data_IF_980450252441
#
_entry.id   IF_980450252441
#
_cell.length_a   1.000
_cell.length_b   1.000
_cell.length_c   1.000
_cell.angle_alpha   90.00
_cell.angle_beta   90.00
_cell.angle_gamma   90.00
#
_symmetry.space_group_name_H-M   'P 1'
#
loop_
_entity.id
_entity.type
_entity.pdbx_description
1 polymer ?
#
# COMPACT_ATOMS: atom_id res chain seq x y z
N UNK A 1 22.88 -29.21 21.96
CA UNK A 1 22.51 -28.14 22.97
C UNK A 1 22.02 -26.93 22.34
N UNK A 2 21.01 -26.94 22.86
CA UNK A 2 20.19 -25.53 21.90
C UNK A 2 20.86 -24.23 23.19
N UNK A 3 20.93 -23.74 22.19
CA UNK A 3 21.64 -22.47 22.77
C UNK A 3 20.41 -21.62 23.36
N UNK A 4 19.56 -21.43 24.43
CA UNK A 4 18.11 -20.45 24.60
C UNK A 4 18.92 -19.23 24.84
N UNK A 5 18.99 -18.69 23.49
CA UNK A 5 19.18 -16.69 23.40
C UNK A 5 18.69 -15.87 24.69
N UNK A 6 19.50 -15.70 25.37
CA UNK A 6 19.21 -15.35 26.88
C UNK A 6 18.50 -14.05 26.62
N UNK A 7 17.11 -13.29 26.06
CA UNK A 7 16.82 -12.71 26.17
C UNK A 7 17.33 -11.13 26.92
N UNK A 8 17.69 -10.14 26.14
CA UNK A 8 18.11 -8.65 26.91
C UNK A 8 17.17 -8.29 27.86
N UNK A 9 17.39 -7.83 29.43
CA UNK A 9 16.83 -7.68 30.37
C UNK A 9 15.53 -6.35 30.32
N UNK A 10 15.84 -5.53 29.35
CA UNK A 10 14.36 -4.85 28.70
C UNK A 10 13.58 -5.43 28.05
N UNK A 11 13.81 -6.51 27.86
CA UNK A 11 12.60 -6.86 27.40
C UNK A 11 11.54 -7.99 28.00
N UNK A 12 11.65 -8.08 28.93
CA UNK A 12 11.17 -8.39 30.51
C UNK A 12 10.65 -7.18 31.26
N UNK A 13 10.63 -6.20 30.73
CA UNK A 13 10.59 -4.60 31.31
C UNK A 13 8.93 -4.76 31.10
N UNK A 14 7.67 -4.64 31.61
CA UNK A 14 6.50 -4.49 31.49
C UNK A 14 6.26 -2.89 30.94
N UNK A 15 7.23 -2.04 31.54
CA UNK A 15 7.32 -0.49 30.84
C UNK A 15 7.72 -0.62 29.98
N UNK A 16 9.00 -0.81 29.08
CA UNK A 16 9.30 -1.11 28.21
C UNK A 16 8.08 -1.21 26.93
N UNK A 17 7.88 -2.41 27.46
CA UNK A 17 6.63 -3.26 26.32
C UNK A 17 5.09 -2.52 25.99
N UNK A 18 4.89 -1.61 26.59
CA UNK A 18 4.15 -0.51 26.61
C UNK A 18 4.35 0.97 26.66
N UNK A 19 6.10 1.50 26.11
CA UNK A 19 6.17 2.39 26.00
C UNK A 19 6.49 2.02 23.85
N UNK A 20 6.74 0.96 24.00
CA UNK A 20 6.97 0.35 22.41
C UNK A 20 5.30 0.28 21.73
N UNK A 21 4.05 -0.40 22.17
CA UNK A 21 3.05 -0.21 22.20
C UNK A 21 2.55 1.06 21.80
N UNK A 22 2.95 2.15 22.34
CA UNK A 22 2.29 3.80 22.68
C UNK A 22 2.60 4.10 21.22
N UNK A 23 4.05 3.55 20.96
CA UNK A 23 5.07 4.80 20.02
C UNK A 23 4.11 4.02 18.48
N UNK A 24 4.73 2.37 18.34
CA UNK A 24 3.15 1.78 17.32
C UNK A 24 2.28 2.73 16.78
N UNK A 25 1.55 2.84 18.07
CA UNK A 25 -0.25 3.05 17.86
C UNK A 25 0.19 4.65 17.30
N UNK A 26 0.86 5.55 18.02
CA UNK A 26 1.24 6.39 17.43
C UNK A 26 1.06 6.75 15.95
N UNK A 27 2.56 5.76 15.78
CA UNK A 27 2.99 6.57 13.98
C UNK A 27 1.83 5.51 13.21
N UNK A 28 0.90 4.28 14.00
CA UNK A 28 -0.19 3.81 13.06
C UNK A 28 -0.86 5.21 12.64
N UNK A 29 -1.79 5.65 13.93
CA UNK A 29 -2.24 7.38 13.72
C UNK A 29 -2.10 8.23 12.77
N UNK A 30 -1.11 8.43 12.89
CA UNK A 30 -0.06 9.27 12.04
C UNK A 30 0.09 9.01 10.55
N UNK A 31 0.38 7.42 10.29
CA UNK A 31 0.17 7.33 8.99
C UNK A 31 -0.78 6.82 7.84
N UNK A 32 -2.32 6.32 8.92
CA UNK A 32 -3.30 5.72 8.49
C UNK A 32 -3.82 7.50 7.72
N UNK A 33 -3.82 7.67 7.44
CA UNK A 33 -4.83 9.31 6.89
C UNK A 33 -3.73 9.71 5.98
N UNK A 34 -2.59 9.52 5.88
CA UNK A 34 -1.59 9.65 4.37
C UNK A 34 -1.60 8.80 3.62
N UNK A 35 -1.70 7.48 4.06
CA UNK A 35 -2.02 6.30 3.43
C UNK A 35 -3.75 6.12 2.40
N UNK A 36 -4.54 6.73 3.67
CA UNK A 36 -6.09 6.75 2.94
C UNK A 36 -5.90 7.46 1.84
N UNK A 37 -5.05 9.06 1.70
CA UNK A 37 -5.57 10.16 0.82
C UNK A 37 -4.38 9.90 -0.20
N UNK A 38 -3.42 9.03 -0.18
CA UNK A 38 -2.34 8.12 -1.28
C UNK A 38 -3.27 7.23 -1.88
N UNK A 39 -4.06 6.53 -1.63
CA UNK A 39 -4.75 5.23 -1.76
C UNK A 39 -5.88 5.81 -2.22
N UNK A 40 -6.56 6.90 -2.23
CA UNK A 40 -7.98 7.53 -3.00
C UNK A 40 -7.20 8.15 -3.98
N UNK A 41 -5.79 8.84 -4.43
CA UNK A 41 -5.51 9.50 -5.68
C UNK A 41 -4.81 8.18 -6.21
N UNK A 42 -4.32 7.22 -5.93
CA UNK A 42 -3.97 5.82 -6.38
C UNK A 42 -5.13 5.55 -7.37
N UNK A 43 -6.36 5.06 -6.78
CA UNK A 43 -7.61 5.02 -7.36
C UNK A 43 -8.31 5.49 -8.37
N UNK A 44 -7.89 7.21 -7.97
CA UNK A 44 -8.40 7.97 -9.18
C UNK A 44 -8.02 8.07 -10.24
N UNK A 45 -6.34 7.95 -9.93
CA UNK A 45 -5.20 7.94 -11.06
C UNK A 45 -6.16 6.88 -12.05
N UNK A 46 -6.01 5.74 -11.00
CA UNK A 46 -6.23 4.65 -12.20
C UNK A 46 -7.58 4.38 -13.20
N UNK A 47 -8.69 5.34 -12.37
CA UNK A 47 -10.22 5.88 -13.37
C UNK A 47 -9.82 6.44 -14.47
N UNK A 48 -8.90 7.44 -14.06
CA UNK A 48 -8.64 8.75 -15.15
C UNK A 48 -8.09 8.17 -16.52
N UNK A 49 -6.97 7.17 -16.05
CA UNK A 49 -6.18 6.29 -16.94
C UNK A 49 -6.71 5.23 -17.67
N UNK A 50 -8.26 4.69 -17.28
CA UNK A 50 -8.78 3.63 -18.09
C UNK A 50 -10.11 4.65 -19.24
N UNK A 51 -10.52 6.04 -18.06
CA UNK A 51 -11.30 6.54 -18.94
C UNK A 51 -10.91 7.19 -20.26
N UNK A 52 -9.00 7.50 -20.47
CA UNK A 52 -8.51 8.11 -21.38
C UNK A 52 -7.10 7.67 -21.04
N UNK A 53 -6.93 6.50 -21.74
CA UNK A 53 -5.77 5.63 -21.91
C UNK A 53 -4.65 6.56 -22.55
N UNK A 54 -5.11 7.59 -23.58
CA UNK A 54 -4.26 8.14 -23.80
C UNK A 54 -3.25 9.17 -23.46
N UNK A 55 -3.64 9.62 -21.93
CA UNK A 55 -2.53 10.32 -20.91
C UNK A 55 -1.12 9.18 -20.63
N UNK A 56 -1.49 8.00 -20.42
CA UNK A 56 -0.49 7.15 -20.22
C UNK A 56 0.90 6.83 -21.58
N UNK A 57 0.45 7.45 -22.58
CA UNK A 57 1.52 7.45 -23.74
C UNK A 57 2.41 8.66 -23.22
N UNK A 58 1.71 9.91 -22.29
CA UNK A 58 2.87 11.15 -22.22
C UNK A 58 3.98 10.65 -21.05
N UNK A 59 3.23 9.40 -20.41
CA UNK A 59 4.43 9.21 -19.28
C UNK A 59 6.20 9.20 -19.47
N UNK A 60 6.86 8.74 -18.69
CA UNK A 60 7.95 8.83 -18.63
C UNK A 60 8.21 7.41 -19.43
N UNK A 61 7.75 6.24 -18.12
CA UNK A 61 7.56 5.44 -18.13
C UNK A 61 7.11 4.38 -19.68
N UNK A 62 5.98 4.80 -19.79
CA UNK A 62 6.07 4.77 -21.54
C UNK A 62 6.92 4.98 -22.53
N UNK A 63 7.47 6.35 -22.73
CA UNK A 63 8.56 6.67 -23.75
C UNK A 63 9.66 6.02 -23.31
N UNK A 64 10.27 5.30 -22.40
CA UNK A 64 11.33 4.50 -21.83
C UNK A 64 11.31 3.03 -22.50
N UNK A 65 9.72 2.29 -21.88
CA UNK A 65 10.12 1.07 -21.30
C UNK A 65 9.02 0.66 -22.53
N UNK A 66 7.97 0.97 -23.02
CA UNK A 66 6.90 0.58 -23.46
C UNK A 66 6.51 0.86 -25.33
N UNK A 67 7.44 2.08 -25.24
CA UNK A 67 6.77 2.98 -26.28
C UNK A 67 7.40 1.90 -27.89
N UNK A 68 8.31 1.02 -27.74
CA UNK A 68 8.56 0.31 -29.13
C UNK A 68 8.07 -0.78 -29.01
N UNK A 69 7.56 -1.56 -27.93
CA UNK A 69 6.66 -2.75 -27.77
C UNK A 69 5.39 -2.32 -28.38
N UNK A 70 4.39 -1.04 -27.60
CA UNK A 70 3.23 -0.74 -28.78
C UNK A 70 2.85 0.06 -29.77
N UNK A 71 4.74 -0.14 -30.25
CA UNK A 71 4.48 0.00 -31.92
C UNK A 71 4.34 -1.46 -32.88
N UNK A 72 5.19 -2.00 -32.09
CA UNK A 72 5.49 -3.85 -32.77
C UNK A 72 4.17 -4.18 -32.67
N UNK A 73 3.23 -4.66 -31.08
CA UNK A 73 2.43 -5.06 -30.89
C UNK A 73 1.03 -4.60 -30.15
N UNK A 74 0.57 -3.96 -31.05
CA UNK A 74 0.03 -2.06 -30.23
C UNK A 74 -1.64 -3.01 -29.50
N UNK A 75 -1.59 -3.43 -30.18
CA UNK A 75 -3.27 -4.94 -30.05
C UNK A 75 -2.92 -5.78 -28.58
N UNK A 76 -2.00 -6.53 -28.22
CA UNK A 76 -1.44 -7.05 -27.04
C UNK A 76 -1.01 -5.85 -26.41
N UNK A 77 -0.57 -5.02 -26.57
CA UNK A 77 -0.08 -3.86 -25.48
C UNK A 77 -1.35 -3.51 -24.84
N UNK A 78 -2.04 -2.84 -25.69
CA UNK A 78 -3.14 -2.45 -24.99
C UNK A 78 -4.17 -3.59 -23.80
N UNK A 79 -4.28 -4.41 -24.33
CA UNK A 79 -4.88 -5.61 -23.91
C UNK A 79 -4.08 -5.79 -22.04
N UNK A 80 -2.54 -5.86 -22.32
CA UNK A 80 -1.67 -5.54 -20.90
C UNK A 80 -2.01 -4.78 -20.25
N UNK A 81 -2.01 -3.42 -20.69
CA UNK A 81 -2.26 -2.07 -20.03
C UNK A 81 -3.52 -1.69 -19.34
N UNK A 82 -4.66 -2.11 -19.91
CA UNK A 82 -6.35 -2.35 -19.49
C UNK A 82 -6.23 -3.55 -18.21
N UNK A 83 -5.39 -4.67 -18.63
CA UNK A 83 -5.17 -5.59 -17.15
C UNK A 83 -4.58 -4.97 -16.01
N UNK A 84 -3.39 -4.51 -16.74
CA UNK A 84 -2.83 -3.85 -15.65
C UNK A 84 -2.70 -2.39 -14.50
N UNK A 85 -4.10 -1.70 -15.29
CA UNK A 85 -4.49 -0.94 -14.91
C UNK A 85 -5.69 -1.45 -13.71
N UNK A 86 -6.51 -2.82 -13.74
CA UNK A 86 -7.51 -3.00 -13.38
C UNK A 86 -6.92 -3.58 -12.26
N UNK A 87 -5.53 -4.26 -12.81
CA UNK A 87 -4.87 -5.03 -10.84
C UNK A 87 -4.77 -3.79 -10.25
N UNK A 88 -4.11 -3.02 -10.49
CA UNK A 88 -3.75 -1.60 -10.02
C UNK A 88 -4.65 -1.22 -9.02
N UNK A 89 -5.88 -0.62 -9.80
CA UNK A 89 -7.33 -0.62 -8.69
C UNK A 89 -7.82 -1.44 -7.80
N UNK A 90 -7.63 -2.77 -7.99
CA UNK A 90 -7.63 -3.85 -7.51
C UNK A 90 -6.97 -3.71 -6.29
N UNK A 91 -6.08 -4.42 -6.34
CA UNK A 91 -4.87 -3.81 -5.40
C UNK A 91 -4.79 -3.13 -4.43
N UNK A 92 -5.49 -1.45 -4.81
CA UNK A 92 -5.30 -0.65 -4.34
C UNK A 92 -7.02 -0.51 -3.19
N UNK A 93 -7.89 -1.00 -3.64
CA UNK A 93 -9.19 -1.61 -2.92
C UNK A 93 -8.79 -2.84 -2.16
N UNK A 94 -8.05 -3.70 -2.08
CA UNK A 94 -7.70 -4.44 -0.78
C UNK A 94 -6.76 -3.93 0.07
N UNK A 95 -5.97 -2.92 -0.58
CA UNK A 95 -5.08 -2.32 0.56
C UNK A 95 -6.27 -1.19 1.15
N UNK A 96 -7.13 -0.81 0.75
CA UNK A 96 -8.54 0.33 1.66
C UNK A 96 -8.72 -0.74 2.43
N UNK A 97 -9.03 -1.89 2.31
CA UNK A 97 -9.69 -2.93 2.80
C UNK A 97 -8.22 -3.33 4.42
N UNK A 98 -7.22 -3.23 4.10
CA UNK A 98 -6.47 -3.64 4.73
C UNK A 98 -5.85 -2.40 6.02
N UNK A 99 -6.12 -0.66 5.22
CA UNK A 99 -5.84 0.07 6.33
C UNK A 99 -7.08 0.23 7.13
N UNK A 100 -8.55 0.33 6.83
CA UNK A 100 -9.91 0.00 7.58
C UNK A 100 -9.50 -0.96 8.49
N UNK A 101 -9.40 -2.50 8.29
CA UNK A 101 -9.29 -3.18 9.27
C UNK A 101 -8.14 -3.13 10.43
N UNK A 102 -7.20 -2.02 9.67
CA UNK A 102 -5.87 -1.74 11.07
C UNK A 102 -6.30 -1.01 11.55
N UNK A 103 -7.39 0.06 11.59
CA UNK A 103 -7.69 1.70 12.04
C UNK A 103 -8.75 0.43 13.23
N UNK A 104 -9.46 -0.50 12.92
CA UNK A 104 -10.51 -1.24 13.56
C UNK A 104 -9.97 -1.28 14.92
N UNK A 105 -8.92 -2.39 14.11
CA UNK A 105 -8.21 -3.11 15.21
C UNK A 105 -7.83 -2.49 16.58
N UNK A 106 -7.28 -0.94 15.53
CA UNK A 106 -5.89 -0.13 17.09
C UNK A 106 -7.12 0.27 17.39
N UNK A 107 -8.31 0.62 16.89
CA UNK A 107 -9.06 1.28 17.97
C UNK A 107 -9.94 0.26 18.95
N UNK A 108 -10.11 -0.74 18.72
CA UNK A 108 -10.47 -2.12 19.62
C UNK A 108 -9.59 -2.11 20.68
N UNK A 109 -8.34 -2.17 20.59
CA UNK A 109 -7.19 -2.28 21.15
C UNK A 109 -7.08 -1.20 22.10
N UNK A 110 -7.40 -0.17 21.85
CA UNK A 110 -7.32 1.59 22.86
C UNK A 110 -8.58 1.60 23.71
N UNK A 111 -8.97 0.78 23.31
CA UNK A 111 -11.01 0.46 24.62
C UNK A 111 -10.59 -0.54 25.40
N UNK A 112 -9.78 -1.61 25.26
CA UNK A 112 -9.49 -2.88 26.04
C UNK A 112 -8.32 -2.29 27.21
N UNK A 113 -6.97 -1.18 26.89
CA UNK A 113 -5.99 -1.24 27.43
C UNK A 113 -6.28 0.41 28.12
#
# INVERSE_FOLDING_TARGET
MCSYTVLPPHFADVNYHRRCGIHVQTLLLCHQPITLLVIIAAISIGIILLINPSLHHKSPLYKQFFQHYARVRASHYTLLYRIAIALWIGVHIVHVITVITSILATRVNLIFI
#
